data_IF_355624076639
#
_entry.id   IF_355624076639
#
_cell.length_a   1.000
_cell.length_b   1.000
_cell.length_c   1.000
_cell.angle_alpha   90.00
_cell.angle_beta   90.00
_cell.angle_gamma   90.00
#
_symmetry.space_group_name_H-M   'P 1'
#
loop_
_entity.id
_entity.type
_entity.pdbx_description
1 polymer ?
#
# COMPACT_ATOMS: atom_id res chain seq x y z
N UNK A 1 -50.70 7.91 -34.13
CA UNK A 1 -49.90 9.00 -34.43
C UNK A 1 -48.96 8.29 -32.77
N UNK A 2 -47.49 7.46 -32.79
CA UNK A 2 -47.30 6.43 -31.85
C UNK A 2 -47.04 7.57 -30.95
N UNK A 3 -46.75 7.52 -29.96
CA UNK A 3 -46.40 8.17 -28.59
C UNK A 3 -44.46 7.75 -28.47
N UNK A 4 -43.92 8.14 -28.98
CA UNK A 4 -42.96 8.64 -29.49
C UNK A 4 -41.91 8.14 -27.79
N UNK A 5 -41.77 6.84 -27.87
CA UNK A 5 -40.42 6.56 -26.70
C UNK A 5 -39.96 7.78 -25.40
N UNK A 6 -41.03 7.44 -24.48
CA UNK A 6 -40.42 7.49 -23.04
C UNK A 6 -39.41 7.24 -22.72
N UNK A 7 -38.40 7.87 -22.09
CA UNK A 7 -37.73 7.35 -21.32
C UNK A 7 -36.38 7.37 -22.38
N UNK A 8 -35.24 8.13 -23.15
CA UNK A 8 -33.89 7.58 -22.74
C UNK A 8 -33.23 7.83 -21.88
N UNK A 9 -32.88 6.96 -20.97
CA UNK A 9 -31.68 6.71 -20.07
C UNK A 9 -30.73 7.88 -19.75
N UNK A 10 -31.67 8.55 -18.20
CA UNK A 10 -30.60 9.08 -17.37
C UNK A 10 -30.13 8.07 -16.37
N UNK A 11 -28.45 8.40 -17.17
CA UNK A 11 -27.50 8.09 -15.58
C UNK A 11 -27.25 6.01 -15.86
N UNK A 12 -26.33 5.84 -16.16
CA UNK A 12 -25.16 5.95 -14.80
C UNK A 12 -23.81 5.26 -15.95
N UNK A 13 -22.64 6.56 -15.70
CA UNK A 13 -21.50 6.19 -16.22
C UNK A 13 -20.95 4.69 -15.12
N UNK A 14 -20.97 3.49 -15.82
CA UNK A 14 -20.21 2.81 -14.69
C UNK A 14 -18.75 2.64 -15.51
N UNK A 15 -17.96 2.94 -14.37
CA UNK A 15 -16.84 2.97 -14.24
C UNK A 15 -16.57 1.76 -14.22
N UNK A 16 -16.51 0.93 -15.06
CA UNK A 16 -15.88 -0.76 -15.54
C UNK A 16 -14.59 -0.22 -15.38
N UNK A 17 -14.28 -0.08 -13.85
CA UNK A 17 -12.64 -0.16 -13.78
C UNK A 17 -12.27 -1.74 -14.15
N UNK A 18 -11.02 -2.08 -15.23
CA UNK A 18 -10.95 -3.42 -15.40
C UNK A 18 -10.20 -3.82 -14.06
N UNK A 19 -11.11 -5.03 -13.16
CA UNK A 19 -10.14 -5.63 -12.10
C UNK A 19 -9.55 -6.57 -13.20
N UNK A 20 -8.37 -6.17 -12.98
CA UNK A 20 -7.36 -7.15 -13.63
C UNK A 20 -6.94 -7.93 -13.21
N UNK A 21 -7.52 -9.09 -13.31
CA UNK A 21 -7.06 -10.36 -13.00
C UNK A 21 -5.85 -10.98 -13.89
N UNK A 22 -4.82 -10.64 -12.77
CA UNK A 22 -3.40 -11.14 -13.66
C UNK A 22 -2.28 -10.98 -12.03
N UNK A 23 -2.36 -9.62 -11.77
CA UNK A 23 -1.45 -10.02 -10.28
C UNK A 23 -2.10 -9.99 -9.06
N UNK A 24 -2.05 -10.19 -7.77
CA UNK A 24 -2.18 -10.19 -6.67
C UNK A 24 -2.29 -8.80 -6.34
N UNK A 25 -4.22 -8.16 -5.63
CA UNK A 25 -3.83 -6.98 -5.31
C UNK A 25 -2.34 -6.34 -4.66
N UNK A 26 -1.81 -5.39 -5.30
CA UNK A 26 -0.78 -4.66 -4.52
C UNK A 26 -1.56 -4.32 -3.86
N UNK A 27 -0.63 -4.77 -1.96
CA UNK A 27 -1.10 -4.73 -1.36
C UNK A 27 -0.51 -3.13 -0.63
N UNK A 28 -1.56 -2.23 -1.35
CA UNK A 28 -1.21 -0.84 -0.79
C UNK A 28 -1.45 -0.50 0.45
N UNK A 29 -0.12 0.08 0.89
CA UNK A 29 -0.22 1.05 2.10
C UNK A 29 -1.36 2.31 1.98
N UNK A 30 -2.22 2.18 2.79
CA UNK A 30 -3.13 3.59 2.76
C UNK A 30 -2.63 4.22 4.24
N UNK A 31 -2.41 3.95 4.99
CA UNK A 31 -2.09 4.46 6.34
C UNK A 31 -0.29 3.86 6.55
N UNK A 32 0.73 5.01 6.95
CA UNK A 32 2.12 4.76 7.40
C UNK A 32 1.75 5.13 9.14
N UNK A 33 2.62 4.23 10.01
CA UNK A 33 2.94 4.31 11.22
C UNK A 33 4.36 5.06 11.70
N UNK A 34 4.47 6.24 12.03
CA UNK A 34 5.87 7.10 12.33
C UNK A 34 6.52 6.99 13.49
N UNK A 35 5.78 6.11 14.39
CA UNK A 35 6.57 5.71 15.30
C UNK A 35 6.47 4.24 15.84
N UNK A 36 7.42 3.57 15.78
CA UNK A 36 7.75 2.44 16.18
C UNK A 36 8.75 1.97 16.85
N UNK A 37 8.44 1.44 18.37
CA UNK A 37 9.05 0.90 19.33
C UNK A 37 10.71 0.02 18.42
N UNK A 38 11.95 0.73 18.90
CA UNK A 38 13.10 0.21 18.51
C UNK A 38 13.35 -1.38 18.67
N UNK A 39 12.26 -1.93 19.67
CA UNK A 39 12.54 -3.54 20.34
C UNK A 39 11.59 -4.33 19.11
N UNK A 40 10.55 -3.62 18.41
CA UNK A 40 10.32 -4.35 17.12
C UNK A 40 10.70 -3.63 16.21
N UNK A 41 11.38 -3.10 15.85
CA UNK A 41 12.63 -2.86 14.83
C UNK A 41 13.75 -3.91 14.57
N UNK A 42 14.41 -3.82 15.43
CA UNK A 42 14.81 -5.21 15.99
C UNK A 42 15.10 -6.72 15.49
N UNK A 43 13.69 -6.63 15.61
CA UNK A 43 12.55 -7.97 14.85
C UNK A 43 12.31 -8.21 14.09
N UNK A 44 12.11 -6.93 12.55
CA UNK A 44 11.93 -7.15 11.60
C UNK A 44 13.22 -8.16 10.67
N UNK A 45 12.07 -8.98 10.33
CA UNK A 45 13.11 -10.15 9.22
C UNK A 45 13.70 -9.38 7.90
N UNK A 46 12.38 -8.80 7.22
CA UNK A 46 12.52 -8.30 6.04
C UNK A 46 11.72 -6.90 6.06
N UNK A 47 12.18 -5.86 4.81
CA UNK A 47 11.54 -4.75 4.46
C UNK A 47 11.38 -4.45 3.47
N UNK A 48 10.42 -3.65 2.43
CA UNK A 48 9.89 -3.25 0.95
C UNK A 48 9.82 -2.22 1.38
N UNK A 49 10.34 -0.94 -0.05
CA UNK A 49 9.94 -0.01 -0.51
C UNK A 49 9.12 0.10 -1.22
N UNK A 50 8.01 0.76 -0.98
CA UNK A 50 6.37 1.01 -1.41
C UNK A 50 7.03 2.48 -1.78
N UNK A 51 7.21 2.64 -3.57
CA UNK A 51 6.76 3.61 -3.81
C UNK A 51 5.47 3.99 -4.30
N UNK A 52 5.16 5.61 -4.39
CA UNK A 52 3.68 6.20 -4.65
C UNK A 52 3.13 6.41 -6.27
N UNK A 53 4.18 5.03 -7.46
CA UNK A 53 3.85 5.25 -8.41
C UNK A 53 3.00 3.68 -8.53
N UNK A 54 2.23 3.88 -10.01
CA UNK A 54 1.25 3.17 -10.12
C UNK A 54 -0.46 3.39 -9.56
N UNK A 55 -0.69 1.90 -8.67
CA UNK A 55 -1.45 1.56 -8.09
C UNK A 55 -1.56 1.97 -6.85
N UNK A 56 -0.41 2.49 -6.18
CA UNK A 56 -0.16 2.93 -4.98
C UNK A 56 0.12 4.98 -5.06
N UNK A 57 -0.64 5.55 -3.76
CA UNK A 57 -1.08 6.53 -3.99
C UNK A 57 0.35 7.32 -3.08
N UNK A 58 0.74 6.65 -1.95
CA UNK A 58 1.78 6.86 -0.82
C UNK A 58 3.10 6.35 -0.93
N UNK A 59 3.70 6.87 -0.19
CA UNK A 59 5.30 6.01 -0.13
C UNK A 59 5.17 5.81 1.31
N UNK A 60 5.91 4.24 1.25
CA UNK A 60 5.74 3.37 2.76
C UNK A 60 6.78 2.43 2.42
N UNK A 61 7.17 2.43 3.58
CA UNK A 61 7.75 1.12 4.38
C UNK A 61 7.27 0.15 4.70
N UNK A 62 7.32 -0.89 3.91
CA UNK A 62 6.40 -2.29 4.55
C UNK A 62 7.84 -2.74 5.45
N UNK A 63 7.45 -3.16 6.62
CA UNK A 63 8.34 -4.25 7.23
C UNK A 63 7.51 -5.42 7.71
N UNK A 64 8.12 -6.55 7.50
CA UNK A 64 7.88 -7.22 7.75
C UNK A 64 8.37 -8.54 8.91
N UNK A 65 7.63 -8.71 9.99
CA UNK A 65 8.02 -9.30 11.26
C UNK A 65 6.90 -10.31 11.55
N UNK A 66 7.45 -11.38 11.54
CA UNK A 66 6.54 -13.00 12.00
C UNK A 66 6.10 -13.08 10.69
N UNK A 67 4.68 -13.12 11.03
CA UNK A 67 3.54 -13.87 9.75
C UNK A 67 2.71 -11.98 9.20
N UNK A 68 3.42 -11.09 10.30
CA UNK A 68 2.36 -10.40 9.81
C UNK A 68 3.29 -8.75 8.86
N UNK A 69 2.61 -7.75 8.33
CA UNK A 69 3.26 -6.78 7.47
C UNK A 69 2.60 -5.93 8.29
N UNK A 70 3.55 -4.97 8.56
CA UNK A 70 3.34 -3.32 8.73
C UNK A 70 4.08 -1.94 7.93
N UNK A 71 2.75 -1.40 7.55
CA UNK A 71 3.02 0.38 7.40
C UNK A 71 4.15 1.14 7.39
N UNK A 72 4.97 1.32 7.62
CA UNK A 72 5.94 2.90 8.27
C UNK A 72 6.17 3.85 7.24
N UNK A 73 6.25 4.98 7.96
CA UNK A 73 6.56 6.00 7.15
C UNK A 73 8.24 5.98 6.42
N UNK A 74 8.65 6.40 5.18
CA UNK A 74 9.89 5.96 4.77
C UNK A 74 11.24 6.36 5.37
N UNK A 75 11.18 7.67 6.22
CA UNK A 75 11.72 8.05 7.48
C UNK A 75 12.57 7.12 8.11
N UNK A 76 11.83 5.89 8.36
CA UNK A 76 12.25 4.87 9.59
C UNK A 76 13.26 4.26 8.72
N UNK A 77 13.42 4.19 7.74
CA UNK A 77 14.30 3.12 7.00
C UNK A 77 15.74 3.80 7.59
N UNK A 78 16.22 4.96 7.75
CA UNK A 78 17.28 5.21 8.25
C UNK A 78 17.62 4.63 9.79
N UNK A 79 16.64 4.93 10.61
CA UNK A 79 16.60 4.07 12.03
C UNK A 79 17.04 2.46 11.50
N UNK A 80 16.41 1.82 11.02
CA UNK A 80 16.03 0.78 10.56
C UNK A 80 17.39 0.16 10.25
N UNK A 81 17.97 0.94 8.97
CA UNK A 81 19.68 0.85 9.01
C UNK A 81 20.48 0.94 10.21
N UNK A 82 20.42 1.75 10.91
CA UNK A 82 21.50 1.81 11.68
C UNK A 82 21.09 0.59 12.67
N UNK A 83 20.05 0.14 13.12
CA UNK A 83 20.14 -0.96 13.82
C UNK A 83 20.42 -1.83 13.83
N UNK A 84 20.27 -2.46 12.38
CA UNK A 84 21.10 -3.50 11.78
C UNK A 84 22.28 -3.55 11.41
N UNK A 85 22.57 -2.59 11.06
CA UNK A 85 24.36 -2.34 10.92
C UNK A 85 25.15 -2.50 12.36
N UNK A 86 24.42 -1.87 13.58
CA UNK A 86 25.06 -2.34 14.55
C UNK A 86 25.02 -3.74 15.32
N UNK A 87 24.30 -4.89 13.90
CA UNK A 87 24.42 -6.17 14.48
C UNK A 87 25.32 -6.95 13.33
N UNK A 88 25.83 -6.30 12.33
CA UNK A 88 26.92 -6.65 11.65
C UNK A 88 27.65 -6.49 12.51
N UNK A 89 28.45 -5.37 13.18
CA UNK A 89 29.73 -5.07 13.58
C UNK A 89 30.02 -6.15 15.23
#
# INVERSE_FOLDING_TARGET
>A
MGLKATYLLLLTCRQIYPSRKGFPPARCCRTVVDQIPRRILRLVSSCEIQRNYGACHINALILHFRNKSFCAHPRMLKKLKKIHESKLA
#
